data_IF_083616101358
#
_entry.id   IF_083616101358
#
_cell.length_a   1.000
_cell.length_b   1.000
_cell.length_c   1.000
_cell.angle_alpha   90.00
_cell.angle_beta   90.00
_cell.angle_gamma   90.00
#
_symmetry.space_group_name_H-M   'P 1'
#
loop_
_entity.id
_entity.type
_entity.pdbx_description
1 polymer ?
#
# COMPACT_ATOMS: atom_id res chain seq x y z
N UNK A 1 -11.54 -14.57 -26.10
CA UNK A 1 -11.49 -13.97 -24.81
C UNK A 1 -12.60 -12.58 -24.69
N UNK A 2 -13.30 -12.79 -23.55
CA UNK A 2 -14.29 -12.36 -23.41
C UNK A 2 -14.48 -10.30 -23.64
N UNK A 3 -14.67 -9.99 -24.30
CA UNK A 3 -14.88 -8.75 -24.94
C UNK A 3 -15.25 -7.61 -23.94
N UNK A 4 -15.42 -7.58 -22.99
CA UNK A 4 -16.32 -6.99 -21.73
C UNK A 4 -15.00 -7.06 -20.61
N UNK A 5 -13.90 -7.83 -20.49
CA UNK A 5 -13.17 -7.74 -19.91
C UNK A 5 -12.21 -6.69 -19.95
N UNK A 6 -11.93 -5.30 -19.37
CA UNK A 6 -10.65 -4.88 -19.48
C UNK A 6 -8.63 -5.33 -19.08
N UNK A 7 -8.78 -5.32 -19.89
CA UNK A 7 -7.09 -6.15 -19.41
C UNK A 7 -6.00 -5.52 -19.90
N UNK A 8 -4.88 -5.74 -18.94
CA UNK A 8 -3.31 -4.80 -19.44
C UNK A 8 -2.88 -5.64 -20.73
N UNK A 9 -3.28 -4.72 -21.65
CA UNK A 9 -2.74 -5.20 -23.26
C UNK A 9 -0.92 -4.57 -23.21
N UNK A 10 -0.51 -3.60 -22.20
CA UNK A 10 1.37 -3.79 -22.11
C UNK A 10 1.49 -3.20 -20.28
N UNK A 11 2.50 -4.06 -19.76
CA UNK A 11 2.62 -3.96 -18.60
C UNK A 11 3.74 -2.91 -18.69
N UNK A 12 4.48 -2.54 -19.81
CA UNK A 12 5.14 -1.63 -19.60
C UNK A 12 4.69 -0.25 -19.05
N UNK A 13 3.62 -0.03 -19.08
CA UNK A 13 2.96 1.48 -18.35
C UNK A 13 2.08 1.40 -17.69
N UNK A 14 2.03 -0.29 -16.98
CA UNK A 14 0.84 -0.20 -15.54
C UNK A 14 1.94 0.31 -14.29
N UNK A 15 0.75 0.91 -13.80
CA UNK A 15 0.94 1.63 -12.43
C UNK A 15 -0.26 1.61 -11.82
N UNK A 16 0.05 1.33 -10.82
CA UNK A 16 -1.29 1.88 -9.66
C UNK A 16 -1.10 2.78 -8.31
N UNK A 17 -1.87 3.11 -8.30
CA UNK A 17 -1.68 4.14 -6.87
C UNK A 17 -2.59 3.53 -5.18
N UNK A 18 -2.40 3.19 -4.58
CA UNK A 18 -3.33 2.95 -2.93
C UNK A 18 -3.38 4.17 -2.29
N UNK A 19 -4.23 4.74 -2.29
CA UNK A 19 -4.35 5.79 -1.55
C UNK A 19 -4.82 5.90 0.54
N UNK A 20 -4.39 6.03 0.90
CA UNK A 20 -4.77 5.85 2.60
C UNK A 20 -4.70 7.21 3.05
N UNK A 21 -5.79 7.88 3.63
CA UNK A 21 -5.69 8.95 3.99
C UNK A 21 -6.78 9.11 5.87
N UNK A 22 -6.39 9.75 7.16
CA UNK A 22 -6.92 9.61 7.55
C UNK A 22 -7.31 11.46 8.11
N UNK A 23 -8.52 11.57 8.58
CA UNK A 23 -8.97 12.97 9.09
C UNK A 23 -9.48 13.03 10.18
N UNK A 24 -9.27 14.21 10.84
CA UNK A 24 -9.63 14.42 12.65
C UNK A 24 -9.86 15.37 12.50
N UNK A 25 -11.05 15.93 13.01
CA UNK A 25 -11.51 17.70 13.25
C UNK A 25 -10.98 18.43 14.50
N UNK A 26 -10.77 17.07 15.27
CA UNK A 26 -9.94 17.64 16.82
C UNK A 26 -8.96 16.73 17.19
N UNK A 27 -8.10 16.78 17.67
CA UNK A 27 -7.39 15.95 18.26
C UNK A 27 -6.62 16.17 20.16
N UNK A 28 -6.83 17.20 20.39
CA UNK A 28 -6.30 18.24 21.27
C UNK A 28 -7.27 17.91 23.42
N UNK A 29 -8.41 17.74 22.87
CA UNK A 29 -9.61 17.21 24.40
C UNK A 29 -9.09 16.01 24.57
N UNK A 30 -9.41 15.87 25.79
CA UNK A 30 -9.26 13.98 26.64
C UNK A 30 -10.06 13.45 26.14
N UNK A 31 -11.50 14.20 25.60
CA UNK A 31 -12.47 13.27 24.72
C UNK A 31 -12.19 12.73 23.64
N UNK A 32 -11.07 13.55 23.10
CA UNK A 32 -10.51 13.09 21.52
C UNK A 32 -9.70 12.21 21.26
N UNK A 33 -8.89 11.42 23.09
CA UNK A 33 -8.17 10.64 22.90
C UNK A 33 -8.12 9.60 22.06
N UNK A 34 -8.94 9.13 21.70
CA UNK A 34 -9.08 7.55 20.61
C UNK A 34 -9.03 8.47 19.33
N UNK A 35 -9.01 9.93 19.03
CA UNK A 35 -8.91 10.03 17.44
C UNK A 35 -7.25 10.76 17.21
N UNK A 36 -7.15 10.84 19.00
CA UNK A 36 -5.16 10.47 18.81
C UNK A 36 -4.70 9.86 18.56
N UNK A 37 -5.50 8.83 19.26
CA UNK A 37 -4.52 7.25 19.07
C UNK A 37 -4.80 6.63 17.61
N UNK A 38 -5.96 6.87 17.22
CA UNK A 38 -5.66 6.61 15.92
C UNK A 38 -4.97 7.44 14.62
N UNK A 39 -4.87 8.59 14.88
CA UNK A 39 -3.58 8.94 14.15
C UNK A 39 -2.90 8.90 14.56
N UNK A 40 -2.22 8.49 15.97
CA UNK A 40 -0.88 7.70 15.95
C UNK A 40 -0.62 6.42 15.15
N UNK A 41 -1.82 5.80 15.64
CA UNK A 41 -1.61 4.29 14.92
C UNK A 41 -1.12 4.59 13.36
N UNK A 42 -2.36 5.14 12.51
CA UNK A 42 -2.28 5.63 11.25
C UNK A 42 -1.03 6.47 10.63
N UNK A 43 -0.38 6.90 11.35
CA UNK A 43 1.47 7.39 11.21
C UNK A 43 2.33 6.57 11.18
N UNK A 44 2.16 6.03 12.42
CA UNK A 44 3.10 4.81 12.57
C UNK A 44 3.08 3.83 11.41
N UNK A 45 2.02 3.55 10.92
CA UNK A 45 1.69 1.79 10.07
C UNK A 45 1.55 2.86 8.82
N UNK A 46 1.21 3.84 8.15
CA UNK A 46 0.62 4.08 7.13
C UNK A 46 1.75 5.16 6.39
N UNK A 47 2.76 5.56 7.08
CA UNK A 47 3.77 6.62 6.40
C UNK A 47 5.30 6.53 6.45
N UNK A 48 5.99 7.12 5.99
CA UNK A 48 7.22 7.29 6.52
C UNK A 48 7.75 8.38 7.11
N UNK A 49 6.72 9.25 7.88
CA UNK A 49 7.42 9.90 8.25
C UNK A 49 8.54 10.19 8.99
N UNK A 50 9.48 11.11 9.88
CA UNK A 50 10.57 11.21 10.35
C UNK A 50 10.04 11.27 12.22
N UNK A 51 11.26 10.50 12.58
CA UNK A 51 10.49 9.86 14.34
C UNK A 51 10.00 11.44 14.82
N UNK A 52 11.29 12.72 14.73
CA UNK A 52 10.53 14.02 14.87
C UNK A 52 9.52 14.60 15.03
N UNK A 53 8.89 14.36 14.02
CA UNK A 53 7.14 14.55 13.44
C UNK A 53 6.37 14.04 13.81
N UNK A 54 6.71 12.82 14.14
CA UNK A 54 6.13 11.91 14.93
C UNK A 54 6.01 11.71 16.42
N UNK A 55 7.33 12.29 16.84
CA UNK A 55 7.39 13.09 18.32
C UNK A 55 6.34 14.34 18.75
N UNK A 56 6.24 15.35 17.63
CA UNK A 56 5.65 16.33 17.19
C UNK A 56 4.04 16.27 17.37
N UNK A 57 3.96 14.98 16.94
CA UNK A 57 2.35 14.52 17.08
C UNK A 57 2.03 14.22 18.55
N UNK A 58 2.75 13.18 19.07
CA UNK A 58 2.60 12.77 19.94
C UNK A 58 2.78 13.48 21.27
N UNK A 59 3.28 14.86 21.37
CA UNK A 59 3.38 15.62 22.55
C UNK A 59 2.16 17.04 22.14
N UNK A 60 1.25 16.61 21.51
CA UNK A 60 0.52 17.64 21.41
C UNK A 60 0.73 18.85 20.70
N UNK A 61 1.53 19.15 19.90
CA UNK A 61 1.97 20.67 19.15
C UNK A 61 1.13 21.16 18.41
N UNK A 62 0.85 19.91 17.32
CA UNK A 62 -0.41 20.36 16.78
C UNK A 62 -1.96 20.09 16.87
N UNK A 63 -2.58 20.85 16.42
CA UNK A 63 -4.36 20.57 16.63
C UNK A 63 -4.77 20.63 15.55
N UNK A 64 -6.17 20.24 15.72
CA UNK A 64 -6.78 19.70 14.89
C UNK A 64 -7.13 21.12 13.81
N UNK A 65 -8.06 20.93 12.52
CA UNK A 65 -8.27 19.78 11.72
C UNK A 65 -6.71 19.26 11.26
N UNK A 66 -6.47 17.85 11.53
CA UNK A 66 -5.44 17.29 10.89
C UNK A 66 -5.73 15.87 10.18
N UNK A 67 -5.10 16.20 9.09
CA UNK A 67 -5.17 15.47 7.97
C UNK A 67 -3.98 14.74 7.33
N UNK A 68 -3.79 13.49 7.47
CA UNK A 68 -3.00 12.60 6.60
C UNK A 68 -3.11 11.90 5.77
N UNK A 69 -2.33 11.39 4.53
CA UNK A 69 -2.84 11.26 3.65
C UNK A 69 -1.56 10.59 2.97
N UNK A 70 -1.41 9.38 2.30
CA UNK A 70 -0.02 8.43 2.10
C UNK A 70 -0.63 7.82 0.76
N UNK A 71 0.30 8.07 0.12
CA UNK A 71 -0.17 6.92 -1.02
C UNK A 71 1.38 6.19 -1.26
N UNK A 72 0.72 4.49 -1.50
CA UNK A 72 1.78 3.91 -2.11
C UNK A 72 1.75 3.41 -3.56
N UNK A 73 2.52 4.03 -4.50
CA UNK A 73 2.76 3.94 -5.87
C UNK A 73 3.35 2.71 -5.99
N UNK A 74 2.82 1.48 -6.85
CA UNK A 74 3.56 0.27 -7.68
C UNK A 74 3.33 0.62 -9.10
N UNK A 75 4.74 0.30 -9.42
CA UNK A 75 4.87 0.34 -11.20
C UNK A 75 5.02 -1.30 -11.95
N UNK A 76 5.55 -1.19 -12.72
CA UNK A 76 5.57 -2.06 -13.44
C UNK A 76 6.42 -3.47 -12.40
N UNK A 77 7.58 -2.92 -12.37
CA UNK A 77 8.54 -4.09 -11.68
C UNK A 77 8.38 -4.62 -10.38
N UNK A 78 7.00 -3.87 -9.35
CA UNK A 78 6.40 -4.53 -8.45
C UNK A 78 5.73 -5.14 -8.62
N UNK A 79 4.76 -4.76 -9.66
CA UNK A 79 3.74 -5.64 -10.28
C UNK A 79 3.82 -6.80 -11.23
N UNK A 80 5.35 -6.99 -11.83
CA UNK A 80 5.87 -8.00 -12.19
C UNK A 80 6.56 -8.99 -10.98
N UNK A 81 7.11 -8.05 -9.95
CA UNK A 81 7.15 -9.09 -9.09
C UNK A 81 6.12 -9.65 -8.26
N UNK A 82 5.05 -9.11 -7.86
CA UNK A 82 3.63 -10.03 -7.64
C UNK A 82 3.30 -11.06 -8.87
N UNK A 83 3.54 -10.94 -10.08
CA UNK A 83 3.59 -12.32 -10.68
C UNK A 83 4.59 -13.25 -10.81
N UNK A 84 5.66 -12.98 -10.68
CA UNK A 84 6.99 -13.86 -10.30
C UNK A 84 7.17 -14.52 -9.19
N UNK A 85 6.40 -13.66 -8.45
CA UNK A 85 6.22 -14.59 -6.85
C UNK A 85 5.64 -15.82 -6.78
N UNK A 86 6.06 -16.89 -5.86
CA UNK A 86 5.56 -18.30 -5.70
C UNK A 86 3.91 -17.80 -4.91
N UNK A 87 2.97 -19.02 -5.45
CA UNK A 87 2.03 -19.15 -4.74
C UNK A 87 1.77 -18.92 -3.21
N UNK A 88 3.41 -20.08 -2.49
CA UNK A 88 4.00 -19.98 -1.28
C UNK A 88 3.90 -18.85 -0.39
N UNK A 89 4.75 -18.12 -1.17
CA UNK A 89 4.80 -16.68 -0.63
C UNK A 89 3.85 -16.02 -0.55
N UNK A 90 3.02 -15.62 -1.66
CA UNK A 90 1.97 -14.78 -1.55
C UNK A 90 0.73 -15.52 -0.53
N UNK A 91 0.72 -16.66 -0.45
CA UNK A 91 -0.50 -17.04 0.52
C UNK A 91 0.20 -17.07 2.19
N UNK A 92 1.83 -16.67 2.06
CA UNK A 92 2.12 -16.37 3.45
C UNK A 92 2.11 -15.11 3.47
N UNK A 93 1.99 -13.93 3.25
CA UNK A 93 1.43 -12.70 3.23
C UNK A 93 0.31 -12.66 3.23
N UNK A 94 -0.79 -13.55 2.82
CA UNK A 94 -2.26 -13.51 3.26
C UNK A 94 -2.67 -14.08 4.57
N UNK A 95 -1.62 -15.17 4.72
CA UNK A 95 -2.15 -15.53 5.80
C UNK A 95 -1.39 -14.87 7.46
N UNK A 96 -0.55 -13.84 6.77
CA UNK A 96 0.27 -13.25 7.80
C UNK A 96 -1.10 -11.79 7.58
N UNK A 97 -1.62 -11.46 7.07
CA UNK A 97 -2.53 -9.78 6.94
C UNK A 97 -3.72 -10.49 7.56
N UNK A 98 -4.07 -11.82 7.73
CA UNK A 98 -5.00 -12.56 7.87
C UNK A 98 -5.11 -12.91 9.60
N UNK A 99 -3.92 -12.64 10.08
CA UNK A 99 -4.04 -13.35 11.27
C UNK A 99 -4.05 -14.92 11.45
N UNK A 100 -3.36 -15.47 10.30
CA UNK A 100 -4.10 -16.99 10.90
C UNK A 100 -2.98 -17.61 10.68
N UNK A 101 -2.98 -18.41 12.16
CA UNK A 101 -2.08 -19.27 12.83
C UNK A 101 -1.18 -20.71 12.02
N UNK A 102 -1.69 -20.88 11.17
CA UNK A 102 -1.46 -21.85 10.05
C UNK A 102 -1.06 -21.84 8.52
N UNK A 103 -0.22 -20.66 8.87
CA UNK A 103 0.78 -20.23 7.69
C UNK A 103 1.26 -21.14 7.47
N UNK A 104 2.18 -22.01 7.92
CA UNK A 104 3.06 -23.35 7.31
C UNK A 104 1.90 -24.42 6.77
N UNK A 105 0.99 -24.23 6.80
CA UNK A 105 -0.32 -25.09 5.85
C UNK A 105 -0.90 -24.08 5.04
N UNK A 106 -0.64 -23.15 4.91
CA UNK A 106 -1.48 -22.29 3.66
C UNK A 106 -0.34 -22.35 3.01
N UNK A 107 0.78 -22.07 3.02
CA UNK A 107 2.36 -22.32 2.17
C UNK A 107 2.52 -23.43 1.71
N UNK A 108 2.39 -24.52 2.28
CA UNK A 108 2.49 -25.60 1.55
C UNK A 108 1.13 -26.37 0.53
N UNK A 109 2.02 -26.51 -0.86
CA UNK A 109 0.69 -26.97 -1.57
C UNK A 109 -0.62 -28.06 -1.52
N UNK A 110 0.15 -28.67 -1.05
CA UNK A 110 -1.14 -30.15 -0.54
C UNK A 110 -1.89 -29.44 0.05
N UNK A 111 -1.51 -29.23 1.25
CA UNK A 111 -2.37 -28.74 2.24
C UNK A 111 -3.07 -27.51 2.29
N UNK A 112 -2.97 -26.64 1.29
CA UNK A 112 -3.62 -25.36 1.27
C UNK A 112 -4.63 -26.01 0.22
N UNK A 113 -4.21 -26.82 -0.80
CA UNK A 113 -5.54 -27.19 -1.65
C UNK A 113 -6.53 -27.75 -0.96
N UNK A 114 -6.62 -28.64 -0.20
CA UNK A 114 -7.49 -29.32 0.78
C UNK A 114 -7.83 -28.28 1.40
N UNK A 115 -7.38 -27.02 2.07
CA UNK A 115 -7.83 -26.56 2.61
C UNK A 115 -8.89 -24.99 2.11
N UNK A 116 -8.32 -24.67 0.80
CA UNK A 116 -9.17 -23.99 -0.55
C UNK A 116 -10.63 -24.84 -0.66
N UNK A 117 -10.86 -26.39 -0.66
CA UNK A 117 -11.59 -26.95 -0.44
C UNK A 117 -12.85 -27.28 0.54
N UNK A 118 -12.17 -26.87 1.70
CA UNK A 118 -12.76 -27.40 3.07
C UNK A 118 -13.39 -25.78 3.47
N UNK A 119 -14.65 -26.26 4.44
CA UNK A 119 -15.15 -25.00 5.31
C UNK A 119 -14.28 -24.29 5.85
N UNK A 120 -13.56 -23.31 6.02
CA UNK A 120 -12.80 -22.87 6.90
C UNK A 120 -13.73 -21.69 7.91
N UNK A 121 -13.08 -21.21 9.01
CA UNK A 121 -13.57 -19.93 9.83
C UNK A 121 -12.60 -19.24 10.16
N UNK A 122 -13.19 -17.94 10.77
CA UNK A 122 -12.43 -16.99 11.25
C UNK A 122 -11.53 -16.15 10.60
N UNK A 123 -10.26 -16.71 10.63
CA UNK A 123 -8.86 -16.05 9.83
C UNK A 123 -8.73 -17.01 8.95
N UNK A 124 -8.91 -18.29 8.89
CA UNK A 124 -8.33 -19.39 7.68
C UNK A 124 -9.84 -18.97 6.86
N UNK A 125 -10.64 -18.35 6.83
CA UNK A 125 -11.69 -17.88 5.81
C UNK A 125 -11.38 -16.60 5.01
N UNK A 126 -10.50 -15.52 5.82
CA UNK A 126 -10.15 -14.55 5.53
C UNK A 126 -8.97 -15.04 4.28
N UNK A 127 -8.43 -16.04 4.87
CA UNK A 127 -6.87 -16.68 3.85
C UNK A 127 -7.62 -17.28 2.57
N UNK A 128 -8.31 -18.09 2.69
CA UNK A 128 -9.33 -18.88 1.58
C UNK A 128 -10.14 -17.94 0.87
N UNK A 129 -10.55 -16.73 1.48
CA UNK A 129 -11.09 -15.30 -0.06
C UNK A 129 -10.38 -15.06 -0.57
N UNK A 130 -9.44 -14.66 0.12
CA UNK A 130 -8.42 -13.32 -0.66
C UNK A 130 -7.62 -14.38 -1.79
N UNK A 131 -6.93 -15.69 -0.98
CA UNK A 131 -6.29 -16.37 -1.76
C UNK A 131 -6.77 -17.37 -2.74
N UNK A 132 -8.74 -17.22 -2.69
CA UNK A 132 -9.49 -17.94 -4.14
C UNK A 132 -9.20 -16.85 -4.93
N UNK A 133 -9.79 -15.46 -4.46
CA UNK A 133 -8.94 -14.10 -5.61
C UNK A 133 -8.01 -14.15 -6.13
N UNK A 134 -6.80 -14.56 -5.56
CA UNK A 134 -5.06 -14.55 -6.20
C UNK A 134 -5.63 -15.56 -7.19
N UNK A 135 -5.99 -16.77 -6.75
CA UNK A 135 -5.64 -18.53 -7.80
C UNK A 135 -6.70 -17.76 -8.94
N UNK A 136 -7.75 -17.28 -8.63
CA UNK A 136 -8.85 -16.76 -10.22
C UNK A 136 -8.07 -15.60 -10.53
N UNK A 137 -7.14 -14.90 -10.11
CA UNK A 137 -6.28 -13.21 -11.04
C UNK A 137 -4.98 -14.32 -12.00
N UNK A 138 -4.49 -14.92 -11.27
CA UNK A 138 -3.13 -15.46 -11.74
C UNK A 138 -3.32 -17.28 -13.23
N UNK A 139 -4.56 -17.71 -12.29
CA UNK A 139 -5.22 -18.67 -13.87
C UNK A 139 -5.27 -18.27 -14.70
N UNK A 140 -6.13 -16.62 -14.87
CA UNK A 140 -6.85 -15.53 -15.99
C UNK A 140 -6.01 -15.28 -16.73
N UNK A 141 -4.67 -14.81 -15.64
CA UNK A 141 -3.71 -14.39 -16.56
C UNK A 141 -2.53 -15.22 -17.15
N UNK A 142 -2.57 -16.45 -16.20
CA UNK A 142 -2.42 -17.69 -17.44
C UNK A 142 -2.72 -18.05 -18.59
N UNK A 143 -3.98 -17.97 -18.92
CA UNK A 143 -4.88 -18.44 -19.40
C UNK A 143 -4.98 -17.53 -20.77
N UNK A 144 -4.66 -16.22 -20.39
CA UNK A 144 -5.21 -15.25 -21.71
C UNK A 144 -3.57 -14.53 -22.19
N UNK A 145 -2.91 -15.88 -22.21
CA UNK A 145 -1.40 -14.73 -23.34
C UNK A 145 -0.13 -13.95 -22.21
N UNK A 146 -0.51 -14.18 -20.95
CA UNK A 146 -0.38 -13.10 -19.81
C UNK A 146 -0.36 -11.91 -19.81
N UNK A 147 -1.83 -11.70 -20.24
CA UNK A 147 -2.68 -10.69 -20.54
C UNK A 147 -3.56 -10.10 -19.05
N UNK A 148 -3.00 -9.78 -17.59
CA UNK A 148 -3.86 -9.58 -16.75
C UNK A 148 -5.21 -8.93 -16.81
N UNK A 149 -6.37 -9.48 -16.25
CA UNK A 149 -7.83 -9.11 -15.79
C UNK A 149 -7.48 -7.73 -14.84
N UNK A 150 -8.02 -6.58 -14.99
CA UNK A 150 -7.91 -5.41 -14.15
C UNK A 150 -8.73 -5.63 -12.84
N UNK A 151 -10.05 -6.26 -13.42
CA UNK A 151 -11.04 -6.71 -12.57
C UNK A 151 -10.57 -7.89 -12.01
N UNK A 152 -9.96 -9.19 -11.93
CA UNK A 152 -9.85 -9.73 -11.26
C UNK A 152 -8.45 -9.55 -10.39
N UNK A 153 -7.51 -8.73 -10.42
CA UNK A 153 -6.45 -7.72 -10.27
C UNK A 153 -7.06 -7.26 -8.78
N UNK A 154 -7.71 -5.97 -9.36
CA UNK A 154 -8.38 -4.82 -8.14
C UNK A 154 -9.53 -5.93 -7.05
N UNK A 155 -9.90 -6.79 -7.61
CA UNK A 155 -10.80 -7.53 -6.29
C UNK A 155 -9.54 -7.96 -5.37
N UNK A 156 -8.83 -8.99 -6.06
CA UNK A 156 -7.45 -9.16 -5.27
C UNK A 156 -7.43 -8.74 -3.87
N UNK A 157 -6.52 -7.19 -4.80
CA UNK A 157 -5.53 -6.30 -4.34
C UNK A 157 -7.01 -5.99 -3.44
N UNK A 158 -8.31 -5.06 -3.87
CA UNK A 158 -8.88 -4.74 -2.75
C UNK A 158 -9.66 -5.38 -1.28
N UNK A 159 -9.68 -6.92 -1.50
CA UNK A 159 -9.57 -7.84 -0.33
C UNK A 159 -8.30 -7.94 0.37
N UNK A 160 -6.96 -7.94 0.26
CA UNK A 160 -5.84 -8.07 0.39
C UNK A 160 -5.52 -6.79 1.66
N UNK A 161 -5.75 -5.67 0.58
CA UNK A 161 -5.66 -4.34 1.73
C UNK A 161 -6.30 -3.62 2.37
N UNK A 162 -7.61 -4.21 2.88
CA UNK A 162 -8.58 -4.29 3.78
C UNK A 162 -8.32 -4.96 4.80
N UNK A 163 -7.24 -5.56 5.01
CA UNK A 163 -6.77 -6.61 5.99
C UNK A 163 -5.41 -6.20 6.15
N UNK A 164 -4.36 -5.63 5.18
CA UNK A 164 -3.40 -4.51 5.62
C UNK A 164 -3.21 -3.97 6.91
N UNK A 165 -2.02 -3.86 7.95
CA UNK A 165 -2.23 -3.05 8.88
C UNK A 165 -1.20 -2.14 8.94
N UNK A 166 -0.09 -2.42 7.91
CA UNK A 166 1.26 -1.61 7.87
C UNK A 166 1.47 -1.42 6.73
N UNK A 167 2.93 -0.65 6.23
CA UNK A 167 2.96 -0.27 4.97
C UNK A 167 3.93 -1.41 5.09
N UNK A 168 4.35 -2.06 6.05
CA UNK A 168 5.18 -3.43 5.66
C UNK A 168 4.20 -4.28 4.70
N UNK A 169 2.94 -4.75 5.21
CA UNK A 169 1.99 -5.54 4.62
C UNK A 169 1.50 -4.93 3.37
N UNK A 170 1.54 -3.88 3.16
CA UNK A 170 1.01 -3.03 1.61
C UNK A 170 2.26 -3.93 0.95
N UNK A 171 3.48 -3.45 1.35
CA UNK A 171 4.54 -3.60 0.32
C UNK A 171 5.40 -4.98 0.18
N UNK A 172 4.78 -5.49 0.92
CA UNK A 172 5.50 -7.10 0.98
C UNK A 172 4.43 -8.10 -0.41
N UNK A 173 4.13 -8.17 -0.91
CA UNK A 173 3.37 -8.26 -2.49
C UNK A 173 3.81 -8.11 -3.65
N UNK A 174 4.44 -6.47 -3.35
CA UNK A 174 5.27 -6.43 -4.70
C UNK A 174 6.99 -5.82 -4.62
N UNK A 175 7.64 -6.45 -3.09
CA UNK A 175 8.82 -6.19 -2.94
C UNK A 175 8.94 -4.70 -2.63
N UNK A 176 9.49 -4.03 -1.51
CA UNK A 176 9.69 -2.98 -0.71
C UNK A 176 10.43 -2.18 -1.90
N UNK A 177 11.48 -2.56 -2.30
CA UNK A 177 12.35 -1.84 -3.69
C UNK A 177 11.65 -1.08 -4.82
N UNK A 178 10.40 -2.13 -5.03
CA UNK A 178 9.49 -1.64 -6.45
C UNK A 178 8.67 -0.77 -5.99
N UNK A 179 8.29 -0.23 -4.57
CA UNK A 179 7.43 1.06 -4.26
C UNK A 179 7.85 1.76 -3.78
N UNK A 180 6.95 2.84 -4.18
CA UNK A 180 7.19 4.75 -4.02
C UNK A 180 6.49 4.91 -3.31
N UNK A 181 5.98 5.24 -1.65
CA UNK A 181 5.63 5.66 -0.90
C UNK A 181 5.62 7.19 -0.75
N UNK A 182 4.61 8.61 -0.58
CA UNK A 182 4.14 9.31 -0.71
C UNK A 182 3.34 10.32 0.19
N UNK A 183 3.44 11.14 1.09
CA UNK A 183 2.18 11.75 1.41
C UNK A 183 2.29 12.87 2.45
N UNK A 184 1.60 13.66 3.16
CA UNK A 184 1.74 14.84 3.61
C UNK A 184 0.80 14.76 5.02
N UNK A 185 1.41 15.57 6.25
CA UNK A 185 0.69 15.82 7.31
C UNK A 185 -0.03 17.25 7.22
N UNK A 186 -1.03 17.36 7.00
CA UNK A 186 -1.61 18.78 7.30
C UNK A 186 -2.35 19.10 8.99
N UNK A 187 -1.95 20.53 9.53
CA UNK A 187 -2.55 20.64 10.98
C UNK A 187 -2.16 21.92 10.63
N UNK A 188 -3.04 22.48 12.15
CA UNK A 188 -2.55 23.54 13.03
C UNK A 188 -1.37 23.40 14.29
N UNK A 189 -1.05 24.38 14.47
CA UNK A 189 -0.02 24.55 15.85
C UNK A 189 -0.93 25.00 17.08
N UNK A 190 0.05 24.56 18.06
CA UNK A 190 -0.60 25.49 19.19
C UNK A 190 -1.33 26.77 19.50
N UNK A 191 -0.29 27.57 18.38
CA UNK A 191 -0.31 29.17 18.14
C UNK A 191 -1.42 29.23 16.80
N UNK A 192 -2.14 28.42 16.35
CA UNK A 192 -3.03 28.74 15.45
C UNK A 192 -2.08 29.33 13.98
N UNK A 193 -0.94 28.35 13.92
CA UNK A 193 -0.48 28.56 12.53
C UNK A 193 -0.60 27.59 12.02
N UNK A 194 -0.25 27.41 10.33
CA UNK A 194 -0.62 26.04 9.28
C UNK A 194 0.69 25.26 9.68
N UNK A 195 0.43 24.40 9.88
CA UNK A 195 1.65 23.05 10.06
C UNK A 195 1.26 22.53 8.31
N UNK A 196 2.15 22.18 7.94
CA UNK A 196 2.40 21.34 6.58
C UNK A 196 3.79 20.55 6.39
N UNK A 197 3.91 19.12 6.73
CA UNK A 197 4.82 18.38 6.21
C UNK A 197 4.88 17.63 5.21
N UNK A 198 5.78 16.90 4.32
CA UNK A 198 5.67 15.92 3.13
C UNK A 198 6.70 14.81 3.17
N UNK A 199 6.48 13.30 3.24
CA UNK A 199 7.36 12.30 3.75
C UNK A 199 6.66 11.49 2.16
N UNK A 200 8.48 10.90 1.85
CA UNK A 200 7.99 9.93 0.51
C UNK A 200 9.43 9.05 1.16
N UNK A 201 9.40 7.79 0.22
CA UNK A 201 10.37 6.89 0.77
C UNK A 201 10.50 5.71 -0.81
N UNK A 202 11.46 5.10 -0.96
CA UNK A 202 11.83 4.39 -2.25
C UNK A 202 11.89 5.56 -3.50
N UNK A 203 12.34 4.59 -4.51
CA UNK A 203 12.76 5.13 -5.54
C UNK A 203 11.39 5.28 -6.84
N UNK A 204 10.59 6.11 -6.97
CA UNK A 204 10.08 6.89 -8.46
C UNK A 204 10.98 6.34 -9.55
N UNK A 205 10.53 5.23 -9.89
CA UNK A 205 11.29 5.21 -11.74
C UNK A 205 10.49 5.64 -13.37
N UNK A 206 9.16 6.01 -12.71
CA UNK A 206 8.50 6.52 -13.67
C UNK A 206 9.03 7.47 -15.02
N UNK A 207 9.14 6.92 -15.93
CA UNK A 207 9.50 7.28 -17.55
C UNK A 207 9.54 8.79 -16.71
N UNK A 208 10.51 9.75 -17.19
CA UNK A 208 10.83 10.61 -16.61
C UNK A 208 10.31 12.23 -17.16
N UNK A 209 8.86 12.43 -17.42
CA UNK A 209 8.42 13.39 -18.26
C UNK A 209 9.04 14.25 -17.82
N UNK A 210 9.03 14.42 -16.79
CA UNK A 210 9.64 16.06 -16.15
C UNK A 210 10.94 16.04 -16.22
N UNK A 211 11.53 15.01 -16.18
CA UNK A 211 13.06 15.32 -16.18
C UNK A 211 13.17 15.40 -17.59
N UNK A 212 12.50 14.83 -18.81
CA UNK A 212 13.07 15.25 -19.86
C UNK A 212 12.03 16.85 -20.24
N UNK A 213 10.86 17.26 -20.18
CA UNK A 213 10.57 18.25 -19.82
C UNK A 213 11.25 19.35 -18.97
N UNK A 214 12.14 19.23 -18.17
CA UNK A 214 12.74 20.02 -17.82
C UNK A 214 14.49 19.92 -18.29
N UNK A 215 14.69 18.81 -18.83
CA UNK A 215 16.09 19.05 -19.93
C UNK A 215 15.78 19.42 -21.21
N UNK A 216 14.66 19.15 -21.86
CA UNK A 216 14.21 19.97 -22.71
C UNK A 216 13.87 21.50 -22.86
N UNK A 217 13.66 22.17 -21.16
CA UNK A 217 13.14 23.43 -21.14
C UNK A 217 14.35 23.86 -20.30
N UNK A 218 15.43 23.58 -20.06
CA UNK A 218 16.46 24.08 -19.42
C UNK A 218 16.46 24.51 -18.15
N UNK A 219 15.33 24.24 -17.47
CA UNK A 219 15.22 24.55 -16.04
C UNK A 219 15.63 23.59 -14.81
N UNK A 220 16.82 24.34 -14.31
CA UNK A 220 17.77 24.01 -13.34
C UNK A 220 17.01 23.89 -12.17
N UNK A 221 17.20 22.98 -11.42
CA UNK A 221 16.78 22.99 -9.82
C UNK A 221 17.42 23.67 -9.24
N UNK A 222 17.01 24.49 -8.44
CA UNK A 222 18.52 24.91 -7.14
C UNK A 222 18.63 23.87 -6.46
N UNK A 223 20.05 23.69 -6.17
CA UNK A 223 20.39 22.66 -5.50
C UNK A 223 19.81 22.22 -3.93
N UNK A 224 19.47 21.28 -3.53
CA UNK A 224 19.16 20.23 -2.58
C UNK A 224 19.87 20.86 -1.32
N UNK A 225 20.20 21.59 -0.60
CA UNK A 225 20.84 21.96 0.75
C UNK A 225 20.19 20.58 1.14
N UNK A 226 21.28 20.03 1.56
CA UNK A 226 21.64 18.63 2.55
C UNK A 226 22.38 19.38 3.86
N UNK A 227 21.42 19.74 4.61
CA UNK A 227 22.13 19.67 5.89
C UNK A 227 22.66 19.18 6.80
N UNK A 228 24.14 19.07 6.81
CA UNK A 228 24.82 17.79 7.85
C UNK A 228 24.04 18.05 9.47
#
# INVERSE_FOLDING_TARGET
>A
ADPNVARIENTEQFSFVLNQSYEAARTDRWIDQKFKNDLIWFVDSFTTLPKDYKTIIRSEQLKGPIMVESNLRVEKAGFDHLLKTSDDNVFSHIARVCGSKRTDQWVDEAKRNNLLHRLQVGHDLCVKNIGQNYLAFKADYLQNALKPSLVKFKNFLTKYYKRADSLADLTALFGEENTFINGQLKATTTQNSQFVTSFSAGQFRGLGVIDNYKRLVGSRQPASIVSE
#
